data_IF_033957581077
#
_entry.id   IF_033957581077
#
_cell.length_a   1.000
_cell.length_b   1.000
_cell.length_c   1.000
_cell.angle_alpha   90.00
_cell.angle_beta   90.00
_cell.angle_gamma   90.00
#
_symmetry.space_group_name_H-M   'P 1'
#
loop_
_entity.id
_entity.type
_entity.pdbx_description
1 polymer ?
#
# COMPACT_ATOMS: atom_id res chain seq x y z
N UNK A 1 -14.46 -25.88 -39.67
CA UNK A 1 -14.81 -26.13 -38.39
C UNK A 1 -13.92 -26.45 -37.19
N UNK A 2 -13.32 -25.80 -36.62
CA UNK A 2 -13.43 -24.26 -35.69
C UNK A 2 -12.62 -23.65 -34.90
N UNK A 3 -12.41 -22.40 -35.35
CA UNK A 3 -11.85 -21.42 -34.62
C UNK A 3 -10.69 -21.58 -32.83
N UNK A 4 -10.31 -20.57 -33.28
CA UNK A 4 -8.57 -20.58 -32.92
C UNK A 4 -8.27 -20.34 -30.97
N UNK A 5 -7.54 -20.89 -30.44
CA UNK A 5 -7.19 -20.36 -29.06
C UNK A 5 -6.25 -19.10 -29.04
N UNK A 6 -6.57 -17.80 -29.08
CA UNK A 6 -5.65 -16.94 -28.05
C UNK A 6 -4.44 -16.86 -28.07
N UNK A 7 -3.48 -15.26 -28.38
CA UNK A 7 -2.26 -15.17 -28.32
C UNK A 7 -2.18 -14.76 -26.94
N UNK A 8 -1.93 -15.07 -25.98
CA UNK A 8 -1.46 -14.83 -24.35
C UNK A 8 -0.78 -13.39 -24.76
N UNK A 9 -1.22 -12.14 -24.39
CA UNK A 9 -0.69 -11.09 -24.69
C UNK A 9 0.57 -10.76 -24.34
N UNK A 10 1.49 -9.99 -24.58
CA UNK A 10 2.88 -9.90 -24.09
C UNK A 10 2.70 -9.46 -22.45
N UNK A 11 3.05 -9.94 -21.72
CA UNK A 11 3.24 -10.06 -20.74
C UNK A 11 4.52 -8.30 -20.25
N UNK A 12 3.63 -7.32 -19.99
CA UNK A 12 4.33 -6.19 -19.70
C UNK A 12 5.82 -5.92 -19.48
N UNK A 13 6.65 -5.83 -19.72
CA UNK A 13 7.95 -5.82 -19.11
C UNK A 13 7.81 -5.48 -17.45
N UNK A 14 8.17 -6.17 -16.66
CA UNK A 14 8.16 -5.79 -15.32
C UNK A 14 9.64 -5.34 -14.94
N UNK A 15 8.62 -3.88 -15.22
CA UNK A 15 9.65 -2.43 -14.94
C UNK A 15 10.40 -2.88 -13.62
N UNK A 16 11.47 -2.87 -13.18
CA UNK A 16 12.44 -2.58 -12.32
C UNK A 16 12.44 -1.72 -11.22
N UNK A 17 11.85 -1.90 -10.19
CA UNK A 17 11.20 -1.19 -9.23
C UNK A 17 12.78 -0.27 -8.82
N UNK A 18 12.71 0.78 -8.87
CA UNK A 18 13.51 1.84 -8.14
C UNK A 18 14.00 1.19 -6.90
N UNK A 19 15.29 0.81 -6.47
CA UNK A 19 15.67 0.27 -5.56
C UNK A 19 15.27 0.83 -4.10
N UNK A 20 15.19 2.09 -4.33
CA UNK A 20 13.91 3.25 -2.77
C UNK A 20 13.42 2.55 -2.48
N UNK A 21 12.17 2.16 -3.96
CA UNK A 21 10.76 2.01 -3.22
C UNK A 21 10.84 0.30 -3.44
N UNK A 22 11.39 -0.30 -3.41
CA UNK A 22 11.59 -1.74 -3.39
C UNK A 22 11.67 -1.61 -1.63
N UNK A 23 13.31 -1.01 -1.17
CA UNK A 23 13.51 -0.80 0.26
C UNK A 23 11.93 -0.29 1.30
N UNK A 24 11.39 0.88 0.95
CA UNK A 24 10.45 1.59 1.35
C UNK A 24 9.46 0.62 1.23
N UNK A 25 8.85 -0.14 0.18
CA UNK A 25 8.13 -0.97 0.57
C UNK A 25 8.30 -2.52 1.12
N UNK A 26 9.67 -3.03 1.42
CA UNK A 26 9.62 -4.05 2.34
C UNK A 26 9.49 -3.61 3.75
N UNK A 27 10.12 -2.56 4.41
CA UNK A 27 10.24 -1.75 5.06
C UNK A 27 8.72 -1.31 5.95
N UNK A 28 7.73 -0.84 5.05
CA UNK A 28 6.55 -1.14 5.40
C UNK A 28 5.54 -2.27 5.60
N UNK A 29 6.16 -3.67 5.23
CA UNK A 29 5.89 -4.42 5.15
C UNK A 29 5.96 -5.42 6.79
N UNK A 30 6.93 -4.61 6.95
CA UNK A 30 8.01 -5.16 8.02
C UNK A 30 7.52 -3.72 9.67
N UNK A 31 6.82 -2.69 9.02
CA UNK A 31 5.99 -1.84 10.06
C UNK A 31 4.35 -2.28 10.18
N UNK A 32 3.91 -2.64 9.05
CA UNK A 32 2.63 -3.25 9.11
C UNK A 32 2.57 -4.59 9.99
N UNK A 33 3.30 -5.57 10.22
CA UNK A 33 3.49 -6.57 10.72
C UNK A 33 4.05 -6.53 12.10
N UNK A 34 4.67 -5.59 12.25
CA UNK A 34 4.99 -5.26 13.82
C UNK A 34 3.71 -4.58 14.56
N UNK A 35 3.22 -3.71 13.79
CA UNK A 35 1.67 -3.53 13.93
C UNK A 35 0.50 -4.40 14.50
N UNK A 36 0.81 -5.63 14.00
CA UNK A 36 -0.30 -7.00 13.87
C UNK A 36 0.24 -7.58 14.97
N UNK A 37 1.35 -7.52 15.45
CA UNK A 37 2.38 -8.49 16.28
C UNK A 37 1.98 -7.69 17.90
N UNK A 38 2.53 -6.51 17.71
CA UNK A 38 2.78 -5.65 19.05
C UNK A 38 1.14 -4.72 19.30
N UNK A 39 1.09 -4.68 20.60
CA UNK A 39 -0.57 -4.02 20.70
C UNK A 39 0.34 -2.30 20.58
N UNK A 40 -1.23 -1.95 20.63
CA UNK A 40 -0.48 -0.18 20.22
C UNK A 40 0.37 0.39 21.48
N UNK A 41 1.32 1.02 21.62
CA UNK A 41 2.29 1.52 22.76
C UNK A 41 3.62 0.24 22.89
N UNK A 42 4.08 -0.24 22.11
CA UNK A 42 5.31 -0.99 21.94
C UNK A 42 6.25 0.13 21.40
N UNK A 43 7.25 -0.14 22.24
CA UNK A 43 8.61 0.61 22.00
C UNK A 43 9.17 0.79 20.52
N UNK A 44 8.73 -0.60 20.35
CA UNK A 44 9.27 -1.12 18.86
C UNK A 44 8.57 -0.58 17.66
N UNK A 45 7.21 -0.08 17.59
CA UNK A 45 6.61 0.84 16.73
C UNK A 45 7.04 1.86 16.31
N UNK A 46 7.59 3.36 17.30
CA UNK A 46 7.83 4.53 16.45
C UNK A 46 8.85 4.31 15.73
N UNK A 47 10.35 3.19 15.86
CA UNK A 47 11.56 3.37 15.15
C UNK A 47 11.18 2.88 13.93
N UNK A 48 10.10 1.71 13.86
CA UNK A 48 9.48 0.90 12.44
C UNK A 48 9.24 2.51 11.56
N UNK A 49 7.61 2.87 12.34
CA UNK A 49 7.48 3.62 11.45
C UNK A 49 8.20 4.92 10.98
N UNK A 50 9.58 5.40 11.93
CA UNK A 50 10.16 6.44 11.94
C UNK A 50 11.62 5.95 10.08
N UNK A 51 11.37 4.56 10.38
CA UNK A 51 12.46 3.84 8.94
C UNK A 51 11.56 4.00 7.80
N UNK A 52 10.44 3.94 7.79
CA UNK A 52 9.41 3.83 6.89
C UNK A 52 9.48 5.52 6.11
N UNK A 53 9.35 6.05 7.16
CA UNK A 53 8.89 7.58 6.70
C UNK A 53 10.11 8.52 5.60
N UNK A 54 11.22 7.59 6.76
CA UNK A 54 12.67 7.90 6.14
C UNK A 54 13.03 7.63 4.93
N UNK A 55 12.77 6.28 4.76
CA UNK A 55 12.91 5.57 2.90
C UNK A 55 11.87 6.45 2.10
N UNK A 56 10.29 6.82 2.71
CA UNK A 56 9.27 7.21 1.74
C UNK A 56 9.82 8.76 1.32
N UNK A 57 10.53 9.31 2.21
CA UNK A 57 10.87 11.08 1.93
C UNK A 57 12.52 10.56 0.64
N UNK A 58 12.69 9.26 0.88
CA UNK A 58 13.54 9.27 -0.57
C UNK A 58 13.30 8.89 -1.62
N UNK A 59 12.09 8.08 -1.49
CA UNK A 59 11.34 7.62 -2.51
C UNK A 59 11.07 9.48 -3.10
N UNK A 60 10.46 9.99 -2.17
CA UNK A 60 9.16 11.05 -2.63
C UNK A 60 10.84 12.54 -3.07
N UNK A 61 11.56 12.04 -3.10
CA UNK A 61 12.90 13.04 -3.61
C UNK A 61 12.76 13.38 -5.21
N UNK A 62 11.70 14.28 -5.24
CA UNK A 62 11.85 14.64 -7.18
C UNK A 62 10.10 14.58 -7.73
N UNK A 63 9.51 13.92 -6.50
CA UNK A 63 7.90 13.73 -6.70
C UNK A 63 7.05 14.55 -5.19
N UNK A 64 5.80 15.28 -5.49
CA UNK A 64 4.88 15.56 -4.72
C UNK A 64 4.31 14.74 -4.09
N UNK A 65 4.03 12.93 -4.57
CA UNK A 65 2.90 11.99 -4.01
C UNK A 65 3.69 10.89 -4.58
N UNK A 66 3.28 9.61 -4.15
CA UNK A 66 3.55 8.44 -4.39
C UNK A 66 2.28 7.54 -4.09
N UNK A 67 1.33 7.02 -5.25
CA UNK A 67 0.71 6.12 -5.13
C UNK A 67 0.57 4.72 -5.23
N UNK A 68 -0.19 3.80 -4.42
CA UNK A 68 0.23 2.93 -4.82
C UNK A 68 -1.14 2.01 -4.65
N UNK A 69 -1.29 1.50 -5.75
CA UNK A 69 -3.22 0.46 -6.08
C UNK A 69 -2.55 -0.64 -5.65
N UNK A 70 -3.74 -1.08 -4.88
CA UNK A 70 -3.68 -2.65 -4.03
C UNK A 70 -4.43 -3.74 -5.40
N UNK A 71 -3.53 -4.86 -6.07
CA UNK A 71 -4.76 -6.10 -6.30
C UNK A 71 -4.19 -6.73 -5.18
N UNK A 72 -5.17 -8.42 -5.59
CA UNK A 72 -5.26 -9.62 -4.63
C UNK A 72 -4.06 -10.01 -4.54
N UNK A 73 -2.79 -9.59 -5.19
CA UNK A 73 -1.61 -10.19 -4.88
C UNK A 73 0.11 -9.48 -5.38
N UNK A 74 -0.70 -8.18 -5.70
CA UNK A 74 0.18 -7.64 -6.07
C UNK A 74 -0.17 -5.74 -5.89
N UNK A 75 0.93 -5.26 -5.90
CA UNK A 75 1.13 -3.60 -5.89
C UNK A 75 1.09 -3.31 -7.39
N UNK A 76 0.44 -1.96 -7.45
CA UNK A 76 1.04 -1.30 -8.57
C UNK A 76 1.01 -0.10 -7.99
N UNK A 77 2.61 0.86 -8.81
CA UNK A 77 2.65 2.17 -8.45
C UNK A 77 3.18 2.03 -9.67
N UNK A 78 2.39 3.44 -10.17
CA UNK A 78 2.47 4.62 -11.57
C UNK A 78 2.63 3.69 -12.70
N UNK A 79 1.60 2.68 -12.01
CA UNK A 79 0.76 1.72 -13.79
C UNK A 79 2.28 0.19 -13.79
N UNK A 80 2.87 0.11 -12.59
CA UNK A 80 3.92 -1.08 -12.67
C UNK A 80 3.42 -1.88 -11.80
N UNK A 81 3.63 -3.19 -11.84
CA UNK A 81 2.92 -4.20 -11.11
C UNK A 81 4.16 -4.68 -10.57
N UNK A 82 4.23 -4.75 -9.07
CA UNK A 82 5.56 -5.23 -8.35
C UNK A 82 5.09 -6.83 -8.48
N UNK A 83 6.52 -7.56 -8.86
CA UNK A 83 6.81 -8.96 -8.93
C UNK A 83 6.18 -9.75 -8.10
N UNK A 84 5.19 -10.85 -8.70
CA UNK A 84 4.85 -11.98 -7.71
C UNK A 84 5.36 -12.79 -6.98
N UNK A 85 6.77 -12.88 -7.46
CA UNK A 85 7.33 -14.11 -6.52
C UNK A 85 7.71 -13.45 -5.68
N UNK A 86 7.91 -12.10 -5.41
CA UNK A 86 8.44 -11.60 -4.06
C UNK A 86 7.66 -11.91 -3.08
N UNK A 87 7.65 -12.89 -1.63
CA UNK A 87 6.58 -13.30 -0.97
C UNK A 87 6.11 -12.37 -0.08
N UNK A 88 7.05 -11.33 0.11
CA UNK A 88 6.74 -9.86 1.28
C UNK A 88 5.80 -9.02 0.53
N UNK A 89 6.11 -8.53 -0.53
CA UNK A 89 5.18 -7.92 -1.73
C UNK A 89 3.91 -8.36 -1.71
N UNK A 90 3.65 -9.58 -1.72
CA UNK A 90 2.59 -10.51 -2.20
C UNK A 90 1.70 -10.72 -0.96
N UNK A 91 2.57 -10.82 0.84
CA UNK A 91 1.92 -10.87 1.60
C UNK A 91 1.39 -9.26 2.03
N UNK A 92 2.45 -8.33 1.33
CA UNK A 92 1.93 -6.49 1.85
C UNK A 92 0.75 -6.04 0.96
N UNK A 93 0.39 -6.70 -0.09
CA UNK A 93 -0.89 -6.95 -1.21
C UNK A 93 -1.83 -7.55 -0.71
N UNK A 94 -1.86 -8.58 -0.37
CA UNK A 94 -2.55 -9.53 -0.05
C UNK A 94 -3.50 -8.90 1.47
N UNK A 95 -2.45 -7.87 2.21
CA UNK A 95 -2.99 -7.57 3.43
C UNK A 95 -4.18 -6.63 3.73
N UNK A 96 -3.62 -5.90 2.64
CA UNK A 96 -3.93 -4.35 2.45
C UNK A 96 -5.21 -4.67 1.42
N UNK A 97 -5.95 -5.33 0.70
CA UNK A 97 -6.70 -6.30 0.06
C UNK A 97 -7.85 -6.54 1.05
N UNK A 98 -7.03 -7.02 1.78
CA UNK A 98 -7.91 -7.54 3.29
C UNK A 98 -9.05 -6.90 3.97
N UNK A 99 -8.33 -5.64 4.10
CA UNK A 99 -8.95 -4.13 4.73
C UNK A 99 -9.61 -3.71 3.48
N UNK A 100 -10.63 -4.66 2.59
CA UNK A 100 -10.79 -3.66 0.75
C UNK A 100 -10.07 -2.26 0.81
N UNK A 101 -8.77 -2.41 0.67
CA UNK A 101 -8.19 -0.80 0.39
C UNK A 101 -7.59 -0.83 -1.19
N UNK A 102 -8.09 -0.22 -1.82
CA UNK A 102 -8.07 -0.76 -3.52
C UNK A 102 -6.58 0.42 -3.34
N UNK A 103 -6.41 1.45 -2.91
CA UNK A 103 -4.93 2.64 -3.20
C UNK A 103 -4.79 3.27 -1.81
N UNK A 104 -3.64 3.32 -1.47
CA UNK A 104 -2.76 4.57 -0.73
C UNK A 104 -1.71 5.23 -1.56
N UNK A 105 -2.22 6.34 -1.03
CA UNK A 105 -1.19 7.83 -1.49
C UNK A 105 -0.94 8.73 -0.17
N UNK A 106 0.94 8.42 -0.47
CA UNK A 106 1.51 9.32 0.40
C UNK A 106 1.74 10.54 -0.19
N UNK A 107 1.90 11.46 0.50
CA UNK A 107 2.41 12.72 -0.18
C UNK A 107 3.79 13.16 0.88
N UNK A 108 4.28 13.90 0.17
CA UNK A 108 5.52 14.47 0.79
C UNK A 108 5.29 15.55 1.97
N UNK A 109 6.07 15.48 3.15
CA UNK A 109 6.13 15.59 4.60
C UNK A 109 5.14 15.24 5.24
N UNK A 110 5.06 13.98 4.80
CA UNK A 110 4.46 12.55 6.19
C UNK A 110 5.16 12.60 7.73
N UNK A 111 4.77 12.48 8.61
CA UNK A 111 5.29 12.87 9.45
C UNK A 111 5.70 10.99 10.13
N UNK A 112 6.05 10.92 10.98
CA UNK A 112 6.13 9.05 11.70
C UNK A 112 5.02 9.17 12.47
N UNK A 113 4.09 9.87 13.15
CA UNK A 113 3.21 10.50 14.06
C UNK A 113 1.82 9.74 12.78
N UNK A 114 1.51 10.42 12.07
CA UNK A 114 0.15 10.40 11.01
C UNK A 114 0.54 8.74 10.21
N UNK A 115 1.50 8.20 9.82
CA UNK A 115 2.10 6.83 9.75
C UNK A 115 1.56 5.71 10.50
N UNK A 116 1.90 6.59 11.41
CA UNK A 116 1.54 5.32 12.97
C UNK A 116 0.17 5.11 13.42
N UNK A 117 -0.53 6.44 13.43
CA UNK A 117 -1.85 6.20 12.91
C UNK A 117 -2.34 5.69 12.15
N UNK A 118 -2.08 5.30 11.02
CA UNK A 118 -2.32 4.89 9.81
C UNK A 118 -2.07 3.47 9.70
N UNK A 119 -1.08 3.09 10.38
CA UNK A 119 -0.72 1.67 10.36
C UNK A 119 -1.78 1.02 11.80
N UNK A 120 -2.40 1.81 12.92
CA UNK A 120 -2.82 1.61 13.88
C UNK A 120 -4.17 1.46 13.51
N UNK A 121 -4.75 2.27 12.52
CA UNK A 121 -6.18 2.01 12.24
C UNK A 121 -5.98 0.48 11.38
N UNK A 122 -5.21 0.40 10.81
CA UNK A 122 -5.06 -0.72 9.15
C UNK A 122 -5.70 -1.83 10.53
N UNK A 123 -4.43 -2.07 11.53
CA UNK A 123 -4.44 -3.24 12.12
C UNK A 123 -6.03 -2.96 13.42
N UNK A 124 -6.04 -2.05 14.26
CA UNK A 124 -7.71 -2.09 14.58
C UNK A 124 -9.26 -2.60 13.64
N UNK A 125 -8.95 -2.56 12.51
CA UNK A 125 -9.53 -3.39 11.68
C UNK A 125 -10.14 -4.94 12.00
N UNK A 126 -8.59 -5.54 12.58
CA UNK A 126 -8.75 -6.67 12.72
C UNK A 126 -9.93 -7.18 14.21
N UNK A 127 -10.57 -6.27 14.90
CA UNK A 127 -11.55 -6.34 15.81
C UNK A 127 -12.69 -6.11 15.93
N UNK A 128 -13.38 -6.14 14.39
CA UNK A 128 -15.07 -6.23 14.30
C UNK A 128 -15.48 -5.64 12.82
N UNK A 129 -14.87 -4.69 12.16
CA UNK A 129 -15.65 -3.37 11.01
C UNK A 129 -14.54 -3.23 9.84
N UNK A 130 -15.03 -3.61 8.67
CA UNK A 130 -13.75 -3.61 7.15
C UNK A 130 -13.88 -1.59 7.31
N UNK A 131 -12.69 -1.15 7.27
CA UNK A 131 -12.41 0.13 7.30
C UNK A 131 -12.63 0.70 6.08
N UNK A 132 -13.05 -0.36 5.16
CA UNK A 132 -13.74 0.09 3.74
C UNK A 132 -15.29 0.17 3.55
N UNK A 133 -15.77 0.29 4.92
CA UNK A 133 -17.37 0.07 5.38
C UNK A 133 -17.31 1.25 6.56
N UNK A 134 -16.44 1.77 7.06
CA UNK A 134 -16.33 2.88 7.90
C UNK A 134 -16.37 4.36 7.54
N UNK A 135 -16.81 5.06 8.33
CA UNK A 135 -16.95 6.61 7.47
C UNK A 135 -15.59 7.34 6.91
N UNK A 136 -16.27 7.26 5.66
CA UNK A 136 -14.80 7.99 4.82
C UNK A 136 -13.94 9.14 5.26
N UNK A 137 -14.73 9.81 6.40
CA UNK A 137 -14.06 10.69 6.98
C UNK A 137 -12.50 10.23 7.93
N UNK A 138 -12.49 9.12 8.15
CA UNK A 138 -11.13 8.52 8.69
C UNK A 138 -10.29 8.14 7.61
N UNK A 139 -10.47 7.66 6.06
CA UNK A 139 -9.85 7.36 5.73
C UNK A 139 -9.24 8.65 4.82
N UNK A 140 -9.41 9.81 5.10
CA UNK A 140 -8.71 10.99 4.55
C UNK A 140 -8.67 11.94 6.23
N UNK A 141 -8.48 11.36 7.02
CA UNK A 141 -8.36 12.19 8.70
C UNK A 141 -6.73 12.95 8.26
N UNK A 142 -5.59 11.98 7.43
CA UNK A 142 -4.52 12.63 7.43
C UNK A 142 -4.26 13.61 6.58
N UNK A 143 -2.73 14.64 6.69
CA UNK A 143 -3.09 15.76 5.88
C UNK A 143 -1.83 15.06 4.95
N UNK A 144 -1.05 14.09 4.89
CA UNK A 144 -0.32 13.68 3.71
C UNK A 144 -0.49 12.13 4.06
N UNK A 145 -1.00 11.21 4.02
CA UNK A 145 -1.88 9.80 4.04
C UNK A 145 -3.23 10.23 2.91
N UNK A 146 -3.75 9.49 1.92
CA UNK A 146 -4.67 9.11 2.13
C UNK A 146 -5.29 7.72 1.51
N UNK A 147 -6.42 7.02 2.08
CA UNK A 147 -6.64 5.40 1.76
C UNK A 147 -7.83 5.58 1.15
N UNK A 148 -8.01 5.00 -0.51
CA UNK A 148 -9.24 4.99 -1.06
C UNK A 148 -9.72 3.24 -1.00
N UNK A 149 -11.01 3.31 -0.53
CA UNK A 149 -11.59 1.80 -0.34
C UNK A 149 -11.39 1.09 -1.83
N UNK A 150 -11.43 -0.37 -1.78
CA UNK A 150 -11.88 -0.53 -2.73
C UNK A 150 -12.82 -1.25 -3.61
N UNK A 151 -13.27 0.00 -4.20
CA UNK A 151 -14.24 0.12 -4.57
C UNK A 151 -14.66 -0.95 -5.89
N UNK A 152 -15.49 -1.46 -5.75
CA UNK A 152 -15.37 -2.87 -7.21
C UNK A 152 -15.82 -2.32 -8.08
N UNK A 153 -16.10 -0.87 -8.36
CA UNK A 153 -16.69 0.00 -9.37
C UNK A 153 -15.74 0.70 -10.21
N UNK A 154 -15.40 0.45 -11.16
CA UNK A 154 -14.37 1.50 -12.34
C UNK A 154 -13.20 2.28 -11.82
N UNK A 155 -12.06 1.24 -12.01
CA UNK A 155 -11.39 2.38 -12.17
C UNK A 155 -11.22 3.51 -13.47
N UNK A 156 -12.21 4.40 -13.26
CA UNK A 156 -11.90 5.36 -14.23
C UNK A 156 -11.22 5.96 -13.86
N UNK A 157 -10.32 6.00 -14.98
CA UNK A 157 -8.47 6.21 -15.04
C UNK A 157 -9.23 8.31 -15.52
N UNK A 158 -9.13 8.79 -14.80
CA UNK A 158 -9.60 10.14 -14.95
C UNK A 158 -8.46 10.62 -15.62
N UNK A 159 -8.26 11.12 -16.87
CA UNK A 159 -7.71 11.65 -18.20
C UNK A 159 -7.27 13.07 -17.56
#
# INVERSE_FOLDING_TARGET
MTEPTSPSGPAKPQATLSRDLADFLIELSIALHKHAMYPGGHPSLAPATERVVERLTRVLEGRSTLSLGVARQQLVIEGVATDPKNPVLKDLAGRLHRHHLGAITFRQGLAPRELHDVLKLLEADRTGEPLGLGPRERLSAWAHVRLYPLTYERLDLLE
#
